data_IF_133745587551
#
_entry.id   IF_133745587551
#
_cell.length_a   1.000
_cell.length_b   1.000
_cell.length_c   1.000
_cell.angle_alpha   90.00
_cell.angle_beta   90.00
_cell.angle_gamma   90.00
#
_symmetry.space_group_name_H-M   'P 1'
#
loop_
_entity.id
_entity.type
_entity.pdbx_description
1 polymer ?
#
# COMPACT_ATOMS: atom_id res chain seq x y z
N UNK A 1 58.67 -63.37 -8.64
CA UNK A 1 58.71 -61.95 -9.47
C UNK A 1 57.50 -60.83 -8.88
N UNK A 2 57.64 -59.72 -8.79
CA UNK A 2 57.04 -58.57 -7.63
C UNK A 2 55.56 -58.50 -7.90
N UNK A 3 54.61 -58.46 -6.54
CA UNK A 3 53.40 -58.14 -6.90
C UNK A 3 53.05 -56.27 -7.26
N UNK A 4 52.03 -55.97 -7.86
CA UNK A 4 51.57 -54.99 -8.19
C UNK A 4 50.35 -54.64 -7.78
N UNK A 5 50.14 -54.31 -6.67
CA UNK A 5 48.94 -54.12 -5.81
C UNK A 5 48.60 -52.31 -6.21
N UNK A 6 47.59 -51.65 -6.90
CA UNK A 6 47.41 -50.40 -6.87
C UNK A 6 46.74 -49.63 -5.05
N UNK A 7 48.00 -48.79 -4.76
CA UNK A 7 47.30 -48.07 -4.00
C UNK A 7 46.17 -47.24 -4.09
N UNK A 8 44.51 -47.04 -3.84
CA UNK A 8 44.17 -46.12 -4.19
C UNK A 8 44.38 -45.26 -2.36
N UNK A 9 45.21 -44.18 -2.89
CA UNK A 9 45.17 -43.22 -1.37
C UNK A 9 43.52 -42.96 -1.24
N UNK A 10 42.64 -42.75 -0.88
CA UNK A 10 41.47 -42.15 -0.11
C UNK A 10 42.17 -40.96 0.31
N UNK A 11 42.41 -39.75 0.37
CA UNK A 11 42.33 -38.56 0.79
C UNK A 11 40.95 -37.82 1.33
N UNK A 12 40.92 -38.47 2.48
CA UNK A 12 39.83 -37.96 2.70
C UNK A 12 40.03 -36.93 3.71
N UNK A 13 40.24 -35.66 3.11
CA UNK A 13 40.53 -33.86 3.26
C UNK A 13 38.83 -34.05 4.31
N UNK A 14 39.24 -33.49 5.53
CA UNK A 14 37.53 -33.02 6.28
C UNK A 14 38.16 -31.69 5.88
N UNK A 15 36.59 -31.09 5.22
CA UNK A 15 35.81 -30.10 4.95
C UNK A 15 36.25 -29.58 6.34
N UNK A 16 36.92 -28.09 6.99
CA UNK A 16 36.96 -27.19 7.45
C UNK A 16 35.44 -26.48 7.73
N UNK A 17 34.39 -27.55 8.56
CA UNK A 17 33.21 -26.97 9.08
C UNK A 17 33.63 -25.46 9.34
N UNK A 18 33.21 -24.42 8.61
CA UNK A 18 33.87 -23.18 9.35
C UNK A 18 32.08 -22.85 10.14
N UNK A 19 31.98 -23.14 10.89
CA UNK A 19 31.08 -22.69 12.01
C UNK A 19 30.61 -21.33 11.38
N UNK A 20 29.95 -20.80 10.43
CA UNK A 20 29.04 -19.30 10.38
C UNK A 20 28.35 -19.18 11.31
N UNK A 21 29.06 -18.67 12.80
CA UNK A 21 27.77 -17.96 13.70
C UNK A 21 27.32 -16.79 13.18
N UNK A 22 25.78 -16.83 12.35
CA UNK A 22 25.67 -15.38 11.81
C UNK A 22 25.44 -14.70 12.86
N UNK A 23 26.04 -13.88 12.88
CA UNK A 23 25.96 -12.70 13.62
C UNK A 23 24.52 -12.31 13.50
N UNK A 24 23.51 -12.62 14.27
CA UNK A 24 21.89 -12.21 14.67
C UNK A 24 21.97 -10.69 15.11
N UNK A 25 22.28 -9.74 14.35
CA UNK A 25 22.16 -8.24 14.63
C UNK A 25 20.95 -8.21 15.21
N UNK A 26 20.06 -8.63 16.50
CA UNK A 26 19.13 -8.70 17.29
C UNK A 26 20.26 -7.89 18.48
N UNK A 27 20.34 -6.87 18.55
CA UNK A 27 20.86 -6.30 19.82
C UNK A 27 19.96 -5.69 20.08
N UNK A 28 19.16 -6.66 20.99
CA UNK A 28 17.66 -6.14 22.57
C UNK A 28 18.40 -5.81 23.39
N UNK A 29 19.28 -6.60 23.85
CA UNK A 29 20.08 -7.09 25.18
C UNK A 29 21.89 -6.53 25.26
N UNK A 30 21.82 -5.47 25.95
CA UNK A 30 23.75 -5.27 25.61
C UNK A 30 24.36 -6.43 26.66
N UNK A 31 25.36 -6.99 26.02
CA UNK A 31 26.20 -7.49 27.03
C UNK A 31 26.69 -6.48 28.16
N UNK A 32 26.99 -7.75 29.83
CA UNK A 32 27.28 -6.94 30.35
C UNK A 32 28.84 -6.32 30.85
N UNK A 33 29.96 -6.58 29.49
CA UNK A 33 31.21 -6.34 29.58
C UNK A 33 31.38 -5.04 28.68
N UNK A 34 30.31 -4.46 27.75
CA UNK A 34 30.27 -3.77 26.65
C UNK A 34 30.04 -2.25 27.55
N UNK A 35 30.90 -1.49 27.77
CA UNK A 35 30.66 -0.36 28.74
C UNK A 35 30.03 0.61 28.04
N UNK A 36 29.41 1.89 28.80
CA UNK A 36 29.00 3.14 28.58
C UNK A 36 29.84 3.37 27.70
N UNK A 37 28.97 3.84 26.79
CA UNK A 37 29.95 4.67 25.15
C UNK A 37 29.03 5.87 24.82
N UNK A 38 29.90 6.59 24.06
CA UNK A 38 28.53 7.58 23.21
C UNK A 38 27.20 7.21 22.21
N UNK A 39 27.79 6.58 21.56
CA UNK A 39 27.15 5.63 20.69
C UNK A 39 25.74 4.81 21.34
N UNK A 40 26.26 4.02 22.57
CA UNK A 40 24.99 3.31 23.07
C UNK A 40 24.23 4.28 23.85
N UNK A 41 24.43 5.84 24.60
CA UNK A 41 24.02 6.49 25.33
C UNK A 41 22.86 7.48 24.15
N UNK A 42 23.29 7.50 22.88
CA UNK A 42 22.79 8.17 21.90
C UNK A 42 21.51 7.13 21.56
N UNK A 43 21.97 6.22 21.48
CA UNK A 43 20.86 5.03 20.83
C UNK A 43 19.59 4.99 22.20
N UNK A 44 20.15 4.73 23.24
CA UNK A 44 18.85 4.66 24.18
C UNK A 44 17.93 6.15 24.87
N UNK A 45 18.91 7.54 24.15
CA UNK A 45 18.34 8.87 24.11
C UNK A 45 17.42 8.50 23.30
N UNK A 46 17.61 8.10 21.79
CA UNK A 46 16.46 7.83 20.84
C UNK A 46 15.58 7.13 20.37
N UNK A 47 15.37 5.78 21.52
CA UNK A 47 14.62 4.85 21.74
C UNK A 47 13.59 5.68 23.11
N UNK A 48 14.08 6.55 24.18
CA UNK A 48 13.65 7.31 24.90
C UNK A 48 12.63 8.15 24.05
N UNK A 49 13.08 9.24 23.12
CA UNK A 49 12.52 9.93 22.30
C UNK A 49 11.67 9.45 21.50
N UNK A 50 11.88 8.44 20.92
CA UNK A 50 10.50 7.64 20.14
C UNK A 50 9.33 7.06 20.73
N UNK A 51 9.77 6.73 22.07
CA UNK A 51 8.53 6.07 23.22
C UNK A 51 7.26 7.22 23.33
N UNK A 52 8.41 8.44 23.80
CA UNK A 52 7.22 9.74 23.47
C UNK A 52 6.78 10.02 22.20
N UNK A 53 7.64 10.04 21.39
CA UNK A 53 6.76 10.86 20.22
C UNK A 53 5.45 9.72 19.05
N UNK A 54 5.81 8.50 19.47
CA UNK A 54 5.07 7.36 19.36
C UNK A 54 3.56 7.52 20.65
N UNK A 55 3.64 7.93 22.00
CA UNK A 55 2.79 8.04 22.42
C UNK A 55 1.76 9.07 21.90
N UNK A 56 2.68 10.26 21.43
CA UNK A 56 1.94 11.55 21.09
C UNK A 56 1.24 11.17 19.97
N UNK A 57 1.50 10.87 19.00
CA UNK A 57 0.98 10.55 17.83
C UNK A 57 0.00 9.38 17.84
N UNK A 58 0.15 8.41 18.74
CA UNK A 58 -1.04 7.39 18.96
C UNK A 58 -2.21 8.78 19.59
N UNK A 59 -2.12 9.50 20.25
CA UNK A 59 -3.33 10.42 20.95
C UNK A 59 -3.88 11.25 20.39
N UNK A 60 -2.64 11.92 19.61
CA UNK A 60 -2.99 12.88 18.42
C UNK A 60 -4.00 12.07 17.23
N UNK A 61 -3.53 10.61 17.08
CA UNK A 61 -4.42 9.71 15.76
C UNK A 61 -6.07 9.61 16.08
N UNK A 62 -5.97 9.63 17.49
CA UNK A 62 -7.36 8.80 18.12
C UNK A 62 -8.10 10.22 18.50
N UNK A 63 -7.47 11.26 19.52
CA UNK A 63 -8.12 12.26 19.65
C UNK A 63 -8.37 13.75 18.77
N UNK A 64 -7.50 13.89 18.24
CA UNK A 64 -7.96 14.75 17.20
C UNK A 64 -8.50 14.43 15.88
N UNK A 65 -8.14 13.42 15.17
CA UNK A 65 -7.82 12.82 13.80
C UNK A 65 -9.63 12.30 14.03
N UNK A 66 -9.96 11.82 14.72
CA UNK A 66 -11.11 10.93 14.76
C UNK A 66 -12.36 11.36 14.63
N UNK A 67 -11.99 12.69 15.50
CA UNK A 67 -13.33 13.89 15.52
C UNK A 67 -13.56 14.50 14.38
N UNK A 68 -12.24 14.95 13.83
CA UNK A 68 -12.21 15.67 12.38
C UNK A 68 -12.72 15.00 10.88
N UNK A 69 -12.81 13.25 11.32
CA UNK A 69 -13.05 12.90 10.36
C UNK A 69 -14.50 12.46 10.46
N UNK A 70 -14.95 12.67 11.89
CA UNK A 70 -16.39 12.24 12.14
C UNK A 70 -17.10 13.71 11.55
N UNK A 71 -17.10 15.14 11.49
CA UNK A 71 -17.20 16.06 11.11
C UNK A 71 -17.00 16.47 9.56
N UNK A 72 -15.88 16.05 9.00
CA UNK A 72 -15.89 15.59 7.89
C UNK A 72 -16.98 14.69 6.79
N UNK A 73 -17.05 13.39 7.62
CA UNK A 73 -17.79 12.30 7.59
C UNK A 73 -19.52 12.78 7.50
N UNK A 74 -19.90 13.65 8.74
CA UNK A 74 -21.35 14.46 8.33
C UNK A 74 -21.50 15.96 7.26
N UNK A 75 -20.34 16.12 7.14
CA UNK A 75 -20.68 17.60 6.33
C UNK A 75 -20.59 16.28 4.45
N UNK A 76 -20.08 15.46 4.33
CA UNK A 76 -19.66 14.76 3.23
C UNK A 76 -21.48 13.96 3.04
N UNK A 77 -21.84 13.48 4.32
CA UNK A 77 -23.09 12.71 4.01
C UNK A 77 -24.38 13.96 3.88
N UNK A 78 -24.13 14.83 4.00
CA UNK A 78 -25.23 15.74 3.74
C UNK A 78 -24.85 16.69 2.23
N UNK A 79 -24.15 16.91 1.87
CA UNK A 79 -23.77 16.47 0.53
C UNK A 79 -24.31 15.46 -0.22
N UNK A 80 -23.77 14.75 0.11
CA UNK A 80 -23.77 13.11 -0.50
C UNK A 80 -25.53 13.40 -0.62
N UNK A 81 -26.37 13.31 0.52
CA UNK A 81 -27.78 13.79 0.24
C UNK A 81 -28.84 14.59 -0.82
N UNK A 82 -27.82 15.89 -0.65
CA UNK A 82 -28.29 16.47 -0.96
C UNK A 82 -27.96 16.75 -2.93
N UNK A 83 -27.13 16.21 -3.06
CA UNK A 83 -26.52 15.57 -4.60
C UNK A 83 -27.73 14.93 -5.19
N UNK A 84 -27.76 13.61 -4.53
CA UNK A 84 -28.74 12.66 -4.69
C UNK A 84 -30.00 13.24 -4.77
N UNK A 85 -30.71 14.06 -3.82
CA UNK A 85 -31.87 14.68 -4.63
C UNK A 85 -32.10 15.64 -5.75
N UNK A 86 -30.95 16.21 -5.99
CA UNK A 86 -30.58 17.35 -6.77
C UNK A 86 -31.02 16.45 -8.13
N UNK A 87 -29.78 15.23 -8.93
CA UNK A 87 -29.99 14.01 -9.53
C UNK A 87 -31.87 13.66 -9.72
N UNK A 88 -32.42 13.68 -9.02
CA UNK A 88 -33.93 12.72 -8.80
C UNK A 88 -34.80 14.15 -9.19
N UNK A 89 -34.36 15.18 -9.25
CA UNK A 89 -35.02 16.33 -10.10
C UNK A 89 -34.70 16.52 -11.65
N UNK A 90 -33.53 16.19 -11.76
CA UNK A 90 -33.18 16.50 -13.16
C UNK A 90 -33.83 15.45 -14.09
N UNK A 91 -34.05 15.48 -15.69
CA UNK A 91 -34.62 15.21 -16.87
C UNK A 91 -34.28 13.43 -16.90
N UNK A 92 -34.56 13.01 -17.48
CA UNK A 92 -33.86 11.21 -17.65
C UNK A 92 -32.82 11.39 -18.52
N UNK A 93 -31.86 10.75 -18.20
CA UNK A 93 -30.66 10.86 -19.20
C UNK A 93 -30.70 10.52 -20.70
N UNK A 94 -31.55 9.73 -21.15
CA UNK A 94 -31.88 9.59 -22.34
C UNK A 94 -32.63 11.25 -22.99
N UNK A 95 -33.21 11.97 -22.41
CA UNK A 95 -33.71 13.16 -22.49
C UNK A 95 -32.83 14.36 -22.70
N UNK A 96 -31.75 14.51 -21.63
CA UNK A 96 -30.42 15.35 -22.00
C UNK A 96 -29.73 15.37 -23.49
N UNK A 97 -29.42 16.48 -23.30
CA UNK A 97 -28.85 16.89 -24.90
C UNK A 97 -27.24 16.01 -24.31
N UNK A 98 -27.14 15.52 -25.50
CA UNK A 98 -25.74 15.30 -25.83
C UNK A 98 -24.64 15.38 -26.83
N UNK A 99 -23.55 16.52 -26.14
CA UNK A 99 -23.03 17.20 -27.15
C UNK A 99 -22.32 16.35 -28.25
N UNK A 100 -21.64 16.35 -29.18
CA UNK A 100 -20.57 15.86 -30.25
C UNK A 100 -19.34 15.23 -29.43
N UNK A 101 -18.59 16.13 -28.71
CA UNK A 101 -17.61 16.25 -27.61
C UNK A 101 -17.73 15.53 -26.80
N UNK A 102 -18.73 15.03 -26.39
CA UNK A 102 -18.92 13.95 -25.41
C UNK A 102 -19.17 12.55 -25.23
N UNK A 103 -18.68 11.49 -24.46
CA UNK A 103 -18.34 10.50 -25.08
C UNK A 103 -17.91 10.15 -26.35
N UNK A 104 -17.09 10.60 -26.89
CA UNK A 104 -16.20 10.61 -28.15
C UNK A 104 -15.81 9.04 -27.98
N UNK A 105 -15.49 8.68 -28.97
CA UNK A 105 -14.57 7.11 -29.05
C UNK A 105 -14.16 7.51 -30.36
N UNK A 106 -12.31 7.04 -30.82
CA UNK A 106 -12.12 7.34 -31.95
C UNK A 106 -11.52 5.83 -32.11
N UNK A 107 -11.33 5.21 -31.24
CA UNK A 107 -11.16 3.60 -30.96
C UNK A 107 -12.29 2.96 -29.90
N UNK A 108 -12.56 1.86 -29.84
CA UNK A 108 -13.70 1.17 -29.48
C UNK A 108 -12.21 0.92 -27.64
N UNK A 109 -12.90 0.61 -26.82
CA UNK A 109 -12.42 0.25 -25.73
C UNK A 109 -11.91 -1.54 -25.46
N UNK A 110 -11.14 -2.20 -25.33
CA UNK A 110 -10.52 -3.36 -25.80
C UNK A 110 -11.20 -4.61 -24.76
N UNK A 111 -12.39 -4.37 -24.68
CA UNK A 111 -13.20 -4.57 -22.93
C UNK A 111 -14.57 -4.46 -23.41
N UNK A 112 -15.67 -5.48 -22.58
CA UNK A 112 -16.92 -5.47 -22.58
C UNK A 112 -17.92 -5.14 -24.08
N UNK A 113 -18.73 -3.90 -24.19
CA UNK A 113 -18.97 -3.91 -25.27
C UNK A 113 -18.14 -2.66 -26.34
N UNK A 114 -17.04 -2.56 -25.93
CA UNK A 114 -15.88 -1.58 -26.24
C UNK A 114 -16.76 0.17 -26.23
N UNK A 115 -17.62 0.48 -25.49
CA UNK A 115 -17.97 1.85 -25.55
C UNK A 115 -17.82 2.23 -23.97
N UNK A 116 -18.21 1.54 -22.86
CA UNK A 116 -18.03 1.88 -21.17
C UNK A 116 -17.06 1.61 -20.89
N UNK A 117 -16.50 2.67 -19.70
CA UNK A 117 -15.51 2.99 -19.43
C UNK A 117 -15.49 1.93 -18.19
N UNK A 118 -14.31 1.59 -17.73
CA UNK A 118 -14.14 0.82 -16.37
C UNK A 118 -15.18 1.10 -15.23
N UNK A 119 -14.98 2.27 -15.07
CA UNK A 119 -15.96 3.26 -14.10
C UNK A 119 -17.41 3.73 -14.73
N UNK A 120 -18.10 2.86 -15.73
CA UNK A 120 -19.04 3.47 -15.83
C UNK A 120 -20.51 3.24 -15.07
N UNK A 121 -21.40 4.13 -15.18
CA UNK A 121 -22.51 3.93 -13.95
C UNK A 121 -24.04 4.26 -14.86
N UNK A 122 -24.53 3.55 -15.38
CA UNK A 122 -25.94 3.40 -16.05
C UNK A 122 -26.54 4.58 -15.74
N UNK A 123 -26.47 4.61 -14.50
CA UNK A 123 -27.49 5.63 -13.27
C UNK A 123 -27.14 6.81 -13.36
N UNK A 124 -25.97 7.04 -14.31
CA UNK A 124 -25.30 9.11 -14.25
C UNK A 124 -24.40 8.90 -15.57
N UNK A 125 -24.29 8.00 -16.56
CA UNK A 125 -23.56 7.99 -17.24
C UNK A 125 -24.68 7.22 -18.57
N UNK A 126 -24.64 7.75 -20.01
CA UNK A 126 -25.70 7.79 -20.87
C UNK A 126 -25.29 7.99 -22.58
N UNK A 127 -24.83 7.05 -23.41
CA UNK A 127 -24.23 7.03 -24.81
C UNK A 127 -25.21 7.30 -25.61
N UNK A 128 -25.27 7.87 -26.25
CA UNK A 128 -26.02 7.30 -27.79
C UNK A 128 -25.59 8.01 -28.80
N UNK A 129 -25.18 7.05 -29.62
CA UNK A 129 -24.22 7.84 -31.58
C UNK A 129 -24.84 8.21 -32.02
N UNK A 130 -26.00 7.97 -32.25
CA UNK A 130 -27.26 8.06 -33.09
C UNK A 130 -27.87 9.52 -32.84
N UNK A 131 -27.97 10.11 -31.72
CA UNK A 131 -28.64 10.95 -31.30
C UNK A 131 -28.18 12.20 -31.69
N UNK A 132 -28.91 12.80 -32.49
CA UNK A 132 -28.59 14.23 -33.24
C UNK A 132 -28.70 15.08 -32.19
N UNK A 133 -28.08 16.18 -31.69
CA UNK A 133 -28.00 17.34 -30.70
C UNK A 133 -29.48 18.38 -31.21
#
# INVERSE_FOLDING_TARGET
MFRLGLRTAQQTRAAPLRRVVGRRFNSTEKPSWVGDNAFNRERENVKHHAAATSSLWKRLSIYAVIPCLIGGSVNAYNLWTEHWEHWSHMPPLEERTEYPYQNMRTKNFPWGDGDKTIFWNSDVNYHNPDKTT
#
